data_IF_491093498147
#
_entry.id   IF_491093498147
#
_cell.length_a   1.000
_cell.length_b   1.000
_cell.length_c   1.000
_cell.angle_alpha   90.00
_cell.angle_beta   90.00
_cell.angle_gamma   90.00
#
_symmetry.space_group_name_H-M   'P 1'
#
loop_
_entity.id
_entity.type
_entity.pdbx_description
1 polymer ?
#
# COMPACT_ATOMS: atom_id res chain seq x y z
N UNK A 1 2.12 8.74 12.12
CA UNK A 1 1.10 9.59 11.66
C UNK A 1 0.24 9.54 13.17
N UNK A 2 -0.65 11.27 13.10
CA UNK A 2 -1.66 11.15 14.10
C UNK A 2 -3.16 9.93 13.88
N UNK A 3 -3.22 10.13 14.74
CA UNK A 3 -4.56 9.20 14.62
C UNK A 3 -5.67 9.44 14.14
N UNK A 4 -5.74 10.36 13.31
CA UNK A 4 -6.53 11.49 12.89
C UNK A 4 -6.82 11.19 11.41
N UNK A 5 -5.32 11.18 10.96
CA UNK A 5 -5.31 10.79 9.62
C UNK A 5 -5.35 9.20 9.13
N UNK A 6 -5.09 8.39 10.05
CA UNK A 6 -5.32 7.23 10.08
C UNK A 6 -6.93 6.86 9.76
N UNK A 7 -7.64 7.63 10.77
CA UNK A 7 -9.22 7.31 10.75
C UNK A 7 -9.61 7.43 9.46
N UNK A 8 -9.19 8.99 8.71
CA UNK A 8 -9.47 9.65 7.61
C UNK A 8 -9.29 8.29 6.43
N UNK A 9 -8.49 7.41 6.54
CA UNK A 9 -8.07 6.40 5.16
C UNK A 9 -8.71 5.46 4.86
N UNK A 10 -9.50 5.00 5.98
CA UNK A 10 -10.74 4.08 6.18
C UNK A 10 -11.62 4.06 4.97
N UNK A 11 -12.00 5.42 4.48
CA UNK A 11 -12.38 5.93 3.51
C UNK A 11 -12.18 5.71 2.12
N UNK A 12 -10.41 5.52 1.75
CA UNK A 12 -9.39 5.78 1.18
C UNK A 12 -10.23 4.79 -0.29
N UNK A 13 -10.54 5.60 -1.51
CA UNK A 13 -11.31 4.86 -2.57
C UNK A 13 -10.12 4.92 -3.52
N UNK A 14 -9.96 5.94 -3.65
CA UNK A 14 -8.40 5.97 -4.63
C UNK A 14 -7.04 6.57 -3.72
N UNK A 15 -5.84 5.54 -4.04
CA UNK A 15 -4.17 6.37 -3.89
C UNK A 15 -3.62 6.65 -4.74
N UNK A 16 -3.03 7.88 -4.96
CA UNK A 16 -2.67 7.81 -6.34
C UNK A 16 -0.85 8.85 -5.52
N UNK A 17 0.07 8.14 -6.11
CA UNK A 17 1.21 8.70 -5.94
C UNK A 17 2.39 8.94 -7.11
N UNK A 18 2.71 10.32 -6.88
CA UNK A 18 3.34 10.83 -8.35
C UNK A 18 4.57 11.43 -8.21
N UNK A 19 5.69 11.20 -8.56
CA UNK A 19 6.89 11.67 -8.46
C UNK A 19 7.26 11.71 -7.34
N UNK A 20 7.54 11.11 -6.18
CA UNK A 20 8.08 10.59 -5.27
C UNK A 20 9.40 10.06 -5.17
N UNK A 21 10.64 11.14 -5.16
CA UNK A 21 11.81 10.39 -5.86
C UNK A 21 12.88 9.65 -4.54
N UNK A 22 12.13 9.95 -3.39
CA UNK A 22 12.60 9.43 -1.73
C UNK A 22 11.96 8.16 -1.29
N UNK A 23 10.70 8.15 -2.00
CA UNK A 23 9.53 7.16 -1.09
C UNK A 23 10.15 5.50 -1.82
N UNK A 24 10.88 5.00 -0.48
CA UNK A 24 10.95 3.66 -0.60
C UNK A 24 10.10 2.33 -0.08
N UNK A 25 8.79 3.03 0.73
CA UNK A 25 7.31 2.22 1.19
C UNK A 25 6.48 3.09 1.25
N UNK A 26 5.22 2.59 1.46
CA UNK A 26 3.96 3.52 0.85
C UNK A 26 3.77 3.42 2.36
N UNK A 27 3.95 2.44 3.45
CA UNK A 27 3.18 2.43 4.46
C UNK A 27 4.57 1.98 5.21
N UNK A 28 4.77 2.22 6.56
CA UNK A 28 5.83 1.89 7.50
C UNK A 28 5.80 0.83 8.66
N UNK A 29 6.34 0.08 9.09
CA UNK A 29 5.73 -0.96 10.34
C UNK A 29 5.26 -0.83 11.86
N UNK A 30 5.68 0.65 11.58
CA UNK A 30 5.80 1.32 13.01
C UNK A 30 4.17 1.88 13.33
N UNK A 31 3.11 1.49 12.34
CA UNK A 31 1.82 2.33 12.58
C UNK A 31 1.08 0.37 12.69
N UNK A 32 1.76 -0.28 12.96
CA UNK A 32 1.10 -1.70 13.41
C UNK A 32 1.29 -2.23 15.04
N UNK A 33 0.58 -2.24 15.47
CA UNK A 33 0.73 -3.09 17.04
C UNK A 33 -0.59 -3.79 16.66
N UNK A 34 -0.48 -5.19 16.58
CA UNK A 34 -1.70 -6.25 16.44
C UNK A 34 -1.17 -7.21 15.95
N UNK A 35 -1.29 -8.62 15.99
CA UNK A 35 -1.29 -9.84 15.36
C UNK A 35 -2.24 -10.05 14.72
N UNK A 36 -2.30 -10.26 13.39
CA UNK A 36 -3.18 -10.93 12.41
C UNK A 36 -3.50 -10.83 10.85
N UNK A 37 -4.38 -10.53 10.04
CA UNK A 37 -4.33 -10.22 9.08
C UNK A 37 -4.83 -8.59 9.28
N UNK A 38 -4.52 -7.67 7.97
CA UNK A 38 -4.44 -6.28 8.30
C UNK A 38 -5.37 -5.45 6.84
N UNK A 39 -6.17 -5.47 7.15
CA UNK A 39 -6.88 -4.49 6.16
C UNK A 39 -6.84 -2.92 6.43
N UNK A 40 -5.93 -2.42 5.97
CA UNK A 40 -5.09 -0.84 5.93
C UNK A 40 -6.30 0.19 5.33
N UNK A 41 -6.94 -0.45 4.16
CA UNK A 41 -7.92 0.80 3.10
C UNK A 41 -8.80 -0.48 3.06
N UNK A 42 -9.69 -0.66 3.74
CA UNK A 42 -11.10 -2.05 3.66
C UNK A 42 -11.69 -1.23 2.42
N UNK A 43 -12.27 0.50 1.75
CA UNK A 43 -12.78 0.48 0.81
C UNK A 43 -11.78 0.79 -0.61
N UNK A 44 -10.22 0.71 -0.78
CA UNK A 44 -9.77 1.05 -1.85
C UNK A 44 -10.24 0.46 -2.72
N UNK A 45 -10.45 0.60 -4.20
CA UNK A 45 -10.77 0.28 -5.50
C UNK A 45 -9.91 0.67 -6.53
N UNK A 46 -8.68 2.03 -5.76
CA UNK A 46 -8.21 2.61 -6.97
C UNK A 46 -6.25 2.66 -6.42
N UNK A 47 -5.46 1.73 -7.34
CA UNK A 47 -3.89 1.99 -6.81
C UNK A 47 -3.16 2.31 -8.24
N UNK A 48 -2.43 3.50 -8.28
CA UNK A 48 -1.86 4.39 -9.11
C UNK A 48 -0.33 5.11 -8.63
N UNK A 49 0.57 4.12 -9.28
CA UNK A 49 2.19 4.58 -8.93
C UNK A 49 2.77 5.23 -9.67
N UNK A 50 3.19 6.21 -9.91
CA UNK A 50 4.34 7.18 -11.36
C UNK A 50 5.55 7.59 -10.69
N UNK A 51 6.43 7.39 -11.23
CA UNK A 51 7.59 8.72 -11.54
C UNK A 51 8.01 7.66 -9.72
N UNK A 52 8.11 6.70 -9.03
CA UNK A 52 8.48 6.23 -8.05
C UNK A 52 10.07 5.93 -7.91
N UNK A 53 10.86 6.34 -8.57
CA UNK A 53 12.36 5.17 -8.55
C UNK A 53 12.82 4.49 -7.33
N UNK A 54 12.69 4.63 -6.72
CA UNK A 54 12.96 4.20 -4.89
C UNK A 54 12.16 3.67 -4.42
N UNK A 55 10.98 3.20 -4.95
CA UNK A 55 9.71 2.78 -4.14
C UNK A 55 9.70 0.97 -4.15
N UNK A 56 10.18 0.22 -3.38
CA UNK A 56 10.43 -0.88 -3.16
C UNK A 56 9.30 -2.12 -2.82
N UNK A 57 8.46 -1.27 -1.74
CA UNK A 57 7.38 -2.20 -1.73
C UNK A 57 6.34 -1.30 -1.58
N UNK A 58 5.29 -1.95 -1.61
CA UNK A 58 3.90 -1.13 -1.08
C UNK A 58 3.60 -1.24 0.29
N UNK A 59 3.70 -2.17 1.26
CA UNK A 59 4.19 -2.70 2.90
C UNK A 59 4.71 -4.05 2.90
N UNK A 60 5.63 -3.41 3.96
CA UNK A 60 6.60 -4.53 4.87
C UNK A 60 5.97 -5.04 5.94
N UNK A 61 5.24 -6.39 5.64
CA UNK A 61 4.61 -6.45 6.96
C UNK A 61 5.18 -7.91 6.39
N UNK A 62 5.29 -9.16 7.70
CA UNK A 62 5.05 -10.75 7.43
C UNK A 62 3.44 -11.34 7.83
N UNK A 63 2.72 -10.35 7.91
CA UNK A 63 1.11 -10.54 7.73
C UNK A 63 0.21 -10.47 6.13
N UNK A 64 -0.76 -11.36 6.12
CA UNK A 64 -1.47 -11.05 4.66
C UNK A 64 -2.28 -9.56 4.45
N UNK A 65 -2.07 -9.09 3.51
CA UNK A 65 -2.81 -7.87 3.38
C UNK A 65 -3.69 -8.33 2.34
N UNK A 66 -5.19 -7.50 2.91
CA UNK A 66 -6.37 -7.30 2.08
C UNK A 66 -6.93 -6.26 1.58
N UNK A 67 -7.18 -5.98 0.51
CA UNK A 67 -7.92 -4.89 -0.40
C UNK A 67 -8.97 -5.89 -0.94
N UNK A 68 -10.02 -5.86 -0.29
CA UNK A 68 -11.38 -6.36 -1.12
C UNK A 68 -12.15 -5.68 -2.03
N UNK A 69 -11.77 -4.23 -2.08
CA UNK A 69 -12.50 -3.49 -3.60
C UNK A 69 -11.26 -3.25 -4.38
N UNK A 70 -10.13 -3.48 -4.52
CA UNK A 70 -9.14 -3.40 -5.19
C UNK A 70 -9.29 -3.59 -6.70
N UNK A 71 -9.99 -2.84 -7.55
CA UNK A 71 -10.15 -3.39 -8.71
C UNK A 71 -9.23 -2.80 -10.03
N UNK A 72 -8.78 -1.90 -9.69
CA UNK A 72 -7.36 -1.39 -10.64
C UNK A 72 -6.17 -1.02 -9.77
N UNK A 73 -5.12 -1.31 -10.34
CA UNK A 73 -3.89 -0.77 -10.62
C UNK A 73 -2.99 -0.52 -11.45
N UNK A 74 -2.21 0.51 -11.35
CA UNK A 74 -1.16 1.06 -12.20
C UNK A 74 -0.30 1.24 -11.42
N UNK A 75 1.16 0.76 -11.66
CA UNK A 75 2.58 1.34 -11.42
C UNK A 75 3.06 0.99 -12.84
N UNK A 76 3.70 2.70 -13.25
CA UNK A 76 4.64 3.10 -13.90
C UNK A 76 5.38 3.79 -13.81
N UNK A 77 6.95 3.48 -13.91
CA UNK A 77 7.89 4.44 -13.76
C UNK A 77 8.41 3.92 -12.39
N UNK A 78 8.22 2.91 -12.09
CA UNK A 78 9.09 2.62 -10.74
C UNK A 78 10.05 0.84 -10.68
N UNK A 79 11.09 1.54 -10.96
CA UNK A 79 12.22 0.20 -11.40
C UNK A 79 12.61 -0.30 -9.96
N UNK A 80 12.94 0.38 -9.19
CA UNK A 80 13.30 -1.01 -7.98
C UNK A 80 11.76 -1.51 -7.00
N UNK A 81 10.19 -1.30 -7.82
CA UNK A 81 9.48 -2.02 -7.06
C UNK A 81 9.39 -3.75 -7.25
N UNK A 82 9.52 -4.38 -6.66
CA UNK A 82 10.16 -5.69 -7.06
C UNK A 82 8.87 -6.89 -6.70
N UNK A 83 8.22 -6.16 -6.02
CA UNK A 83 6.65 -7.09 -5.64
C UNK A 83 5.71 -6.21 -5.24
N UNK A 84 4.94 -6.34 -5.02
CA UNK A 84 3.30 -5.52 -4.82
C UNK A 84 3.53 -5.75 -3.45
N UNK A 85 3.73 -7.16 -2.77
CA UNK A 85 3.55 -7.31 -0.99
C UNK A 85 4.95 -8.40 -1.71
N UNK A 86 5.62 -8.79 -0.03
CA UNK A 86 6.70 -9.27 -0.24
C UNK A 86 6.40 -11.04 -0.04
N UNK A 87 5.30 -11.46 0.39
CA UNK A 87 4.60 -12.54 0.58
C UNK A 87 3.71 -12.51 0.15
N UNK A 88 3.09 -14.01 -0.48
CA UNK A 88 1.95 -14.83 -0.81
C UNK A 88 0.52 -13.69 -1.36
N UNK A 89 0.23 -13.36 -2.47
CA UNK A 89 -1.67 -13.12 -2.72
C UNK A 89 -1.85 -14.19 -2.34
N UNK A 90 -2.98 -14.85 -2.07
CA UNK A 90 -4.05 -15.34 -2.26
C UNK A 90 -5.40 -14.61 -2.40
N UNK A 91 -5.35 -14.71 -4.10
CA UNK A 91 -6.46 -14.71 -4.72
C UNK A 91 -7.83 -15.41 -4.48
N UNK A 92 -8.89 -15.45 -3.89
CA UNK A 92 -9.90 -15.85 -3.81
C UNK A 92 -11.07 -15.55 -4.93
#
# INVERSE_FOLDING_TARGET
MSPSVARGLLNLRHLWIDDCQSMEEVITKEEQQGEGIITLFPLLEKLDFSYLPKLQHFFLTEHALKFPFLRKMRIDQCPEMKTFLQHGISMS
#
